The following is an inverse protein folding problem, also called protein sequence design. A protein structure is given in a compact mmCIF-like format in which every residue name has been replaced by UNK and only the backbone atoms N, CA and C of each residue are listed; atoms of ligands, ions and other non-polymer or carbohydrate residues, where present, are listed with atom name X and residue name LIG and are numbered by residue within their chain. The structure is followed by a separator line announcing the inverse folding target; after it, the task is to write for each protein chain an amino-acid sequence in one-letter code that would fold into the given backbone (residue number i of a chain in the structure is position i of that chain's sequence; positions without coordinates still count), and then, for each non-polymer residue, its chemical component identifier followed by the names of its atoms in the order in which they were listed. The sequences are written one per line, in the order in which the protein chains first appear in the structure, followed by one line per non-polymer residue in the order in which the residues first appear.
data_IF_697250183328
#
_entry.id   IF_697250183328
#
_cell.length_a   1.000
_cell.length_b   1.000
_cell.length_c   1.000
_cell.angle_alpha   90.00
_cell.angle_beta   90.00
_cell.angle_gamma   90.00
#
_symmetry.space_group_name_H-M   'P 1'
#
loop_
_entity.id
_entity.type
_entity.pdbx_description
1 polymer ?
#
# COMPACT_ATOMS: atom_id res chain seq x y z
N UNK A 1 -14.11 33.14 -33.27
CA UNK A 1 -14.98 34.00 -34.24
C UNK A 1 -16.54 33.99 -34.12
N UNK A 2 -17.34 34.89 -33.63
CA UNK A 2 -18.31 34.29 -33.33
C UNK A 2 -19.57 34.05 -33.97
N UNK A 3 -20.25 33.08 -34.40
CA UNK A 3 -20.64 32.49 -35.57
C UNK A 3 -21.88 33.38 -35.78
N UNK A 4 -22.42 33.87 -34.83
CA UNK A 4 -23.42 35.15 -35.25
C UNK A 4 -23.04 36.41 -36.12
N UNK A 5 -22.01 36.66 -36.31
CA UNK A 5 -21.63 37.80 -37.31
C UNK A 5 -21.70 37.27 -38.87
N UNK A 6 -21.49 35.80 -38.51
CA UNK A 6 -21.91 35.80 -40.55
C UNK A 6 -23.12 34.85 -40.97
N UNK A 7 -23.95 35.13 -39.82
CA UNK A 7 -25.13 35.10 -39.60
C UNK A 7 -26.17 36.28 -39.92
N UNK A 8 -25.43 37.39 -39.19
CA UNK A 8 -26.07 38.86 -39.68
C UNK A 8 -25.69 39.17 -40.96
N UNK A 9 -24.30 39.11 -41.50
CA UNK A 9 -23.75 39.36 -42.50
C UNK A 9 -24.17 38.75 -44.11
N UNK A 10 -24.65 37.48 -44.02
CA UNK A 10 -25.46 36.75 -45.10
C UNK A 10 -27.37 37.41 -45.15
N UNK A 11 -27.92 38.02 -43.63
CA UNK A 11 -28.99 38.44 -43.95
C UNK A 11 -29.33 39.87 -44.75
N UNK A 12 -27.97 40.67 -44.57
CA UNK A 12 -27.76 41.96 -45.05
C UNK A 12 -28.03 41.67 -46.70
N UNK A 13 -26.83 41.19 -46.83
CA UNK A 13 -26.61 40.58 -48.34
C UNK A 13 -27.94 40.30 -49.27
N UNK A 14 -28.78 39.06 -48.26
CA UNK A 14 -30.43 39.16 -49.10
C UNK A 14 -30.78 40.19 -49.84
N UNK A 15 -31.13 40.96 -48.14
CA UNK A 15 -32.09 41.79 -48.45
C UNK A 15 -31.21 42.98 -49.59
N UNK A 16 -30.18 43.45 -49.46
CA UNK A 16 -29.40 44.20 -50.73
C UNK A 16 -30.25 43.84 -51.90
N UNK A 17 -29.36 42.65 -52.15
CA UNK A 17 -30.25 41.86 -53.43
C UNK A 17 -31.81 41.85 -53.58
N UNK A 18 -32.63 41.90 -52.83
CA UNK A 18 -34.38 41.87 -53.38
C UNK A 18 -34.84 43.95 -53.45
N UNK A 19 -33.93 44.91 -52.95
CA UNK A 19 -33.91 45.92 -52.85
C UNK A 19 -33.55 46.60 -54.15
N UNK A 20 -32.76 45.62 -54.57
CA UNK A 20 -32.06 46.28 -56.15
C UNK A 20 -32.77 45.66 -57.28
N UNK A 21 -33.10 44.60 -57.03
CA UNK A 21 -33.91 43.53 -58.14
C UNK A 21 -35.33 44.50 -58.03
N UNK A 22 -36.04 45.02 -57.28
CA UNK A 22 -37.25 45.79 -57.60
C UNK A 22 -36.95 47.19 -57.72
N UNK A 23 -35.36 47.66 -57.85
CA UNK A 23 -34.97 48.96 -58.16
C UNK A 23 -34.84 49.15 -59.85
N UNK A 24 -34.63 48.06 -60.33
CA UNK A 24 -34.20 47.71 -61.72
C UNK A 24 -35.52 47.54 -62.28
N UNK A 25 -36.58 47.02 -62.08
CA UNK A 25 -37.87 46.83 -62.88
C UNK A 25 -38.74 48.29 -62.95
N UNK A 26 -38.46 49.73 -62.25
CA UNK A 26 -39.07 50.63 -61.74
C UNK A 26 -38.14 51.67 -62.72
N UNK A 27 -38.42 51.89 -64.36
CA UNK A 27 -38.10 53.01 -64.84
C UNK A 27 -39.14 53.85 -65.52
N UNK A 28 -39.63 54.72 -65.23
CA UNK A 28 -40.97 55.51 -66.08
C UNK A 28 -40.81 55.84 -67.62
N UNK A 29 -41.49 55.15 -68.52
CA UNK A 29 -41.68 56.21 -69.81
C UNK A 29 -42.81 56.30 -69.87
N UNK A 30 -43.77 57.32 -69.56
CA UNK A 30 -45.00 57.82 -69.94
C UNK A 30 -44.98 58.43 -71.28
N UNK A 31 -45.78 57.29 -72.13
CA UNK A 31 -46.45 58.40 -73.49
C UNK A 31 -47.56 57.26 -73.69
N UNK A 32 -48.79 57.95 -73.61
CA UNK A 32 -49.96 57.90 -73.69
C UNK A 32 -50.91 57.22 -74.87
N UNK A 33 -51.59 56.58 -74.40
CA UNK A 33 -52.86 55.78 -74.65
C UNK A 33 -52.84 54.96 -76.19
N UNK A 34 -52.98 54.03 -75.60
CA UNK A 34 -54.63 52.75 -76.42
C UNK A 34 -54.65 51.55 -76.06
N UNK A 35 -55.47 51.34 -75.46
CA UNK A 35 -56.40 49.87 -74.76
C UNK A 35 -57.02 49.79 -76.31
N UNK A 36 -56.81 48.39 -76.86
CA UNK A 36 -57.54 47.20 -76.29
C UNK A 36 -56.77 46.15 -76.15
N UNK A 37 -57.43 45.44 -74.97
CA UNK A 37 -57.37 43.67 -74.83
C UNK A 37 -57.04 43.24 -74.04
N UNK A 38 -57.07 42.33 -73.28
CA UNK A 38 -56.48 40.89 -73.21
C UNK A 38 -56.40 40.22 -71.20
N UNK A 39 -56.95 38.95 -71.30
CA UNK A 39 -56.75 38.87 -69.59
C UNK A 39 -55.34 38.14 -69.49
N UNK A 40 -54.19 38.83 -70.15
CA UNK A 40 -53.10 38.34 -69.87
C UNK A 40 -52.28 38.11 -68.96
N UNK A 41 -52.26 39.73 -68.00
CA UNK A 41 -51.67 40.33 -66.90
C UNK A 41 -51.90 39.40 -65.43
N UNK A 42 -53.02 38.93 -65.30
CA UNK A 42 -53.52 38.21 -64.12
C UNK A 42 -53.24 36.92 -64.23
N UNK A 43 -53.10 36.25 -65.55
CA UNK A 43 -52.48 35.20 -66.07
C UNK A 43 -51.34 34.56 -65.66
N UNK A 44 -50.31 35.63 -66.21
CA UNK A 44 -49.32 36.05 -65.48
C UNK A 44 -48.75 35.89 -64.49
N UNK A 45 -49.01 36.32 -63.65
CA UNK A 45 -49.30 36.49 -62.36
C UNK A 45 -49.99 35.40 -61.68
N UNK A 46 -50.47 34.84 -62.08
CA UNK A 46 -50.82 33.48 -61.74
C UNK A 46 -50.33 31.99 -61.93
N UNK A 47 -49.83 32.23 -63.06
CA UNK A 47 -48.67 31.59 -63.43
C UNK A 47 -47.38 31.46 -62.45
N UNK A 48 -46.86 32.87 -62.35
CA UNK A 48 -45.30 33.10 -61.51
C UNK A 48 -45.78 32.33 -60.08
N UNK A 49 -47.00 32.82 -59.61
CA UNK A 49 -47.71 32.30 -58.28
C UNK A 49 -47.69 31.11 -57.87
N UNK A 50 -47.96 30.04 -59.42
CA UNK A 50 -48.05 28.84 -59.23
C UNK A 50 -46.56 27.69 -59.11
N UNK A 51 -45.64 28.73 -60.32
CA UNK A 51 -44.11 28.43 -59.97
C UNK A 51 -43.43 28.12 -58.37
N UNK A 52 -43.42 29.36 -58.11
CA UNK A 52 -43.21 30.11 -56.59
C UNK A 52 -43.80 29.21 -55.51
N UNK A 53 -45.15 28.93 -55.73
CA UNK A 53 -45.86 27.55 -55.15
C UNK A 53 -45.15 26.16 -54.96
N UNK A 54 -45.19 25.69 -55.92
CA UNK A 54 -44.22 24.75 -56.48
C UNK A 54 -42.86 24.75 -56.02
N UNK A 55 -42.23 25.53 -56.16
CA UNK A 55 -40.98 25.87 -55.90
C UNK A 55 -40.76 25.83 -54.00
N UNK A 56 -41.66 26.41 -53.60
CA UNK A 56 -42.01 26.63 -52.27
C UNK A 56 -41.99 25.09 -51.45
N UNK A 57 -43.16 24.11 -52.10
CA UNK A 57 -43.51 22.80 -51.22
C UNK A 57 -42.07 21.97 -51.94
N UNK A 58 -41.52 22.24 -52.75
CA UNK A 58 -40.31 21.18 -53.51
C UNK A 58 -39.24 21.45 -51.82
N UNK A 59 -39.21 22.75 -51.77
CA UNK A 59 -38.30 23.39 -50.78
C UNK A 59 -38.78 22.66 -49.12
N UNK A 60 -40.31 22.60 -48.80
CA UNK A 60 -40.46 22.31 -47.73
C UNK A 60 -40.35 21.13 -48.05
N UNK A 61 -40.42 19.94 -48.57
CA UNK A 61 -39.67 18.53 -48.90
C UNK A 61 -38.80 18.52 -48.21
N UNK A 62 -37.68 19.25 -48.78
CA UNK A 62 -36.44 19.11 -49.36
C UNK A 62 -35.88 19.27 -47.74
N UNK A 63 -35.82 20.54 -46.92
CA UNK A 63 -35.87 20.54 -45.59
C UNK A 63 -36.44 19.67 -44.60
N UNK A 64 -37.54 19.18 -44.50
CA UNK A 64 -38.45 17.93 -44.21
C UNK A 64 -37.00 16.76 -44.70
N UNK A 65 -36.83 16.77 -45.50
CA UNK A 65 -35.87 15.43 -45.24
C UNK A 65 -34.82 15.37 -44.39
N UNK A 66 -34.26 16.68 -44.91
CA UNK A 66 -32.92 16.92 -43.97
C UNK A 66 -32.57 17.25 -42.56
N UNK A 67 -33.79 17.62 -42.32
CA UNK A 67 -34.52 17.43 -40.54
C UNK A 67 -34.43 16.31 -40.38
N UNK A 68 -34.75 15.23 -40.95
CA UNK A 68 -35.32 13.69 -40.41
C UNK A 68 -33.69 13.07 -40.21
N UNK A 69 -32.90 13.52 -41.72
CA UNK A 69 -31.11 13.11 -42.06
C UNK A 69 -30.39 13.38 -40.47
N UNK A 70 -30.65 14.16 -40.41
CA UNK A 70 -29.91 15.38 -39.28
C UNK A 70 -30.66 14.78 -37.90
N UNK A 71 -31.36 14.56 -37.35
CA UNK A 71 -32.22 13.98 -36.40
C UNK A 71 -31.53 12.45 -36.40
N UNK A 72 -32.02 12.03 -37.60
CA UNK A 72 -31.11 10.07 -37.28
C UNK A 72 -29.37 10.32 -37.32
N UNK A 73 -28.93 11.32 -37.93
CA UNK A 73 -27.72 11.10 -37.68
C UNK A 73 -26.94 11.80 -36.10
N UNK A 74 -27.92 12.82 -35.54
CA UNK A 74 -27.62 12.87 -33.88
C UNK A 74 -27.55 11.77 -33.10
N UNK A 75 -28.95 10.95 -33.40
CA UNK A 75 -29.44 9.71 -32.60
C UNK A 75 -28.36 8.89 -32.60
N UNK A 76 -27.96 8.54 -34.44
CA UNK A 76 -26.64 7.21 -34.03
C UNK A 76 -25.54 7.96 -33.58
N UNK A 77 -25.31 9.41 -33.27
CA UNK A 77 -23.69 9.72 -32.70
C UNK A 77 -23.80 9.43 -31.44
N UNK A 78 -25.06 9.66 -30.42
CA UNK A 78 -25.21 9.63 -29.09
C UNK A 78 -25.28 8.29 -28.82
N UNK A 79 -26.17 7.61 -29.57
CA UNK A 79 -25.61 6.22 -29.52
C UNK A 79 -24.67 5.33 -29.43
N UNK A 80 -23.65 6.11 -30.30
CA UNK A 80 -22.04 5.54 -29.95
C UNK A 80 -21.45 6.34 -29.34
N UNK A 81 -21.65 7.61 -28.53
CA UNK A 81 -21.23 8.35 -27.44
C UNK A 81 -21.46 7.38 -26.53
N UNK A 82 -23.07 7.16 -26.01
CA UNK A 82 -23.76 6.11 -24.71
C UNK A 82 -22.68 4.77 -24.85
N UNK A 83 -22.66 3.75 -25.73
CA UNK A 83 -21.63 2.84 -26.22
C UNK A 83 -20.40 3.22 -25.64
N UNK A 84 -19.69 4.44 -25.73
CA UNK A 84 -18.28 4.76 -26.16
C UNK A 84 -17.87 4.64 -24.63
N UNK A 85 -18.77 5.50 -23.64
CA UNK A 85 -18.87 5.98 -22.34
C UNK A 85 -18.64 4.90 -21.59
N UNK A 86 -20.00 4.05 -21.60
CA UNK A 86 -20.29 2.46 -21.13
C UNK A 86 -18.75 1.84 -21.24
N UNK A 87 -18.64 1.45 -22.36
CA UNK A 87 -16.51 1.11 -22.49
C UNK A 87 -15.89 1.61 -21.89
N UNK A 88 -15.67 2.48 -21.33
CA UNK A 88 -14.96 3.44 -20.67
C UNK A 88 -14.90 3.33 -19.38
N UNK A 89 -16.30 2.92 -18.55
CA UNK A 89 -16.58 3.17 -17.30
C UNK A 89 -16.21 1.59 -16.83
N UNK A 90 -16.60 0.29 -17.54
CA UNK A 90 -16.78 -0.64 -17.81
C UNK A 90 -14.90 -1.08 -17.74
N UNK A 91 -14.14 -0.61 -17.95
CA UNK A 91 -12.65 -0.86 -18.40
C UNK A 91 -11.80 0.09 -17.31
N UNK A 92 -12.71 1.16 -16.91
CA UNK A 92 -11.93 1.75 -15.44
C UNK A 92 -12.36 1.10 -14.50
N UNK A 93 -12.69 0.33 -14.66
CA UNK A 93 -13.73 -0.40 -13.04
C UNK A 93 -12.81 -2.02 -12.79
N UNK A 94 -12.80 -2.21 -14.08
CA UNK A 94 -11.73 -3.49 -14.43
C UNK A 94 -10.29 -3.55 -13.92
N UNK A 95 -9.79 -1.99 -13.66
CA UNK A 95 -8.70 -1.43 -14.19
C UNK A 95 -8.26 -1.60 -12.29
N UNK A 96 -9.73 -0.74 -11.58
CA UNK A 96 -9.62 -0.53 -10.26
C UNK A 96 -9.62 -1.71 -9.56
N UNK A 97 -9.98 -2.32 -9.95
CA UNK A 97 -10.71 -4.22 -9.25
C UNK A 97 -9.28 -5.06 -9.64
N UNK A 98 -8.64 -4.97 -10.75
CA UNK A 98 -7.02 -5.38 -10.45
C UNK A 98 -6.13 -4.77 -9.59
N UNK A 99 -6.40 -3.75 -9.93
CA UNK A 99 -5.21 -2.72 -8.97
C UNK A 99 -5.28 -3.02 -7.24
N UNK A 100 -6.63 -2.40 -7.07
CA UNK A 100 -7.33 -3.12 -5.80
C UNK A 100 -6.86 -4.59 -5.42
N UNK A 101 -6.64 -5.75 -5.99
CA UNK A 101 -6.05 -6.98 -5.62
C UNK A 101 -4.94 -6.92 -5.70
N UNK A 102 -3.65 -6.32 -6.30
CA UNK A 102 -2.68 -6.44 -6.65
C UNK A 102 -2.26 -6.19 -5.45
N UNK A 103 -2.48 -4.63 -5.13
CA UNK A 103 -1.91 -4.02 -3.67
C UNK A 103 -2.34 -4.97 -2.66
N UNK A 104 -3.57 -5.55 -2.63
CA UNK A 104 -3.62 -6.32 -1.34
C UNK A 104 -3.11 -7.02 -1.35
N UNK A 105 -2.91 -8.21 -2.42
CA UNK A 105 -1.83 -9.33 -1.95
C UNK A 105 -0.12 -8.70 -1.73
N UNK A 106 -0.02 -7.45 -2.21
CA UNK A 106 1.49 -7.24 -1.71
C UNK A 106 1.64 -6.55 -0.32
N UNK A 107 0.21 -5.68 0.33
CA UNK A 107 0.14 -5.77 1.54
C UNK A 107 0.36 -6.63 2.29
N UNK A 108 -0.42 -8.09 1.99
CA UNK A 108 -0.71 -8.79 2.97
C UNK A 108 1.05 -9.16 3.26
N UNK A 109 1.89 -9.34 2.11
CA UNK A 109 3.13 -9.41 1.90
C UNK A 109 4.27 -8.76 2.83
N UNK A 110 3.69 -8.11 2.99
CA UNK A 110 4.40 -6.59 3.60
C UNK A 110 4.17 -6.42 5.26
N UNK A 111 2.87 -6.90 5.68
CA UNK A 111 2.56 -7.10 7.23
C UNK A 111 3.22 -9.03 7.45
N UNK A 112 3.49 -9.37 6.80
CA UNK A 112 4.22 -10.69 7.37
C UNK A 112 5.48 -10.23 7.02
N UNK A 113 6.40 -9.77 6.51
CA UNK A 113 7.46 -9.13 6.63
C UNK A 113 7.64 -8.52 7.99
N UNK A 114 6.84 -7.29 8.14
CA UNK A 114 7.22 -6.36 9.20
C UNK A 114 7.17 -6.75 10.42
N UNK A 115 6.06 -8.17 10.70
CA UNK A 115 5.98 -9.15 12.14
C UNK A 115 7.29 -9.76 11.82
N UNK A 116 8.23 -10.36 10.61
CA UNK A 116 9.48 -10.76 11.04
C UNK A 116 10.21 -9.92 11.58
N UNK A 117 10.21 -8.88 11.30
CA UNK A 117 11.39 -7.41 11.62
C UNK A 117 10.83 -6.86 12.53
N UNK A 118 9.74 -7.13 13.43
CA UNK A 118 9.73 -7.20 14.43
C UNK A 118 9.71 -7.53 15.63
N UNK A 119 9.86 -9.59 15.07
CA UNK A 119 10.30 -10.59 15.86
C UNK A 119 12.09 -10.34 15.83
N UNK A 120 12.84 -9.95 14.92
CA UNK A 120 14.11 -9.97 14.90
C UNK A 120 14.71 -9.15 15.23
N UNK A 121 14.11 -7.57 15.61
CA UNK A 121 14.49 -6.62 16.71
C UNK A 121 14.47 -7.07 17.84
N UNK A 122 13.39 -7.98 18.22
CA UNK A 122 12.45 -8.26 19.86
C UNK A 122 14.20 -9.09 20.20
N UNK A 123 14.09 -10.37 19.48
CA UNK A 123 15.63 -11.37 19.25
C UNK A 123 16.84 -10.15 19.56
N UNK A 124 17.03 -9.57 18.89
CA UNK A 124 18.27 -8.74 18.92
C UNK A 124 18.46 -7.92 20.25
N UNK A 125 17.70 -7.58 20.93
CA UNK A 125 17.68 -6.75 22.13
C UNK A 125 17.49 -7.68 22.82
N UNK A 126 16.78 -8.71 23.14
CA UNK A 126 17.27 -10.23 24.31
C UNK A 126 18.91 -10.60 23.94
N UNK A 127 19.25 -11.04 22.71
CA UNK A 127 20.42 -11.03 22.36
C UNK A 127 21.77 -10.17 23.04
N UNK A 128 21.33 -8.47 22.63
CA UNK A 128 22.26 -8.08 23.58
C UNK A 128 22.20 -8.29 24.81
N UNK A 129 21.26 -7.85 25.58
CA UNK A 129 21.28 -8.04 27.14
C UNK A 129 22.13 -9.41 27.55
N UNK A 130 21.77 -10.36 27.09
CA UNK A 130 22.64 -11.81 27.25
C UNK A 130 23.58 -11.20 26.91
N UNK A 131 24.09 -11.27 25.91
CA UNK A 131 25.39 -10.81 25.46
C UNK A 131 26.32 -9.71 26.87
N UNK A 132 25.77 -9.03 27.03
CA UNK A 132 26.34 -7.86 27.82
C UNK A 132 26.50 -8.46 29.51
N UNK A 133 25.17 -9.47 29.86
CA UNK A 133 25.71 -9.84 31.34
C UNK A 133 26.90 -11.19 30.87
N UNK A 134 27.09 -11.75 29.96
CA UNK A 134 28.54 -12.81 29.65
C UNK A 134 29.42 -11.40 29.71
N UNK A 135 29.34 -10.53 28.95
CA UNK A 135 30.64 -10.48 28.88
C UNK A 135 30.91 -9.44 30.49
N UNK A 136 30.14 -8.95 31.55
CA UNK A 136 30.37 -8.72 32.68
C UNK A 136 30.99 -9.77 33.60
N UNK A 137 30.58 -10.73 33.13
CA UNK A 137 30.79 -12.10 33.93
C UNK A 137 32.10 -12.54 33.49
N UNK A 138 32.44 -11.87 32.30
CA UNK A 138 33.99 -12.51 32.05
C UNK A 138 34.80 -11.50 32.28
N UNK A 139 34.79 -10.40 32.49
CA UNK A 139 35.58 -8.74 33.30
C UNK A 139 35.51 -9.50 34.81
N UNK A 140 34.81 -9.30 35.54
CA UNK A 140 34.39 -10.21 36.99
C UNK A 140 35.51 -11.65 36.74
N UNK A 141 35.68 -12.68 36.19
CA UNK A 141 36.37 -13.59 35.62
C UNK A 141 37.79 -13.63 35.82
N UNK A 142 38.03 -12.89 34.80
CA UNK A 142 39.01 -11.92 34.30
C UNK A 142 40.42 -11.05 35.69
N UNK A 143 39.49 -10.34 36.47
CA UNK A 143 40.15 -9.49 37.26
C UNK A 143 40.00 -10.68 38.30
N UNK A 144 39.35 -12.09 39.39
CA UNK A 144 39.63 -12.98 40.17
C UNK A 144 40.72 -13.72 39.11
N UNK A 145 40.98 -13.79 38.37
CA UNK A 145 42.61 -14.86 37.43
C UNK A 145 43.51 -13.61 37.74
N UNK A 146 43.92 -12.23 37.76
CA UNK A 146 44.55 -11.57 37.58
C UNK A 146 44.74 -11.23 39.13
N UNK A 147 43.60 -11.25 39.84
CA UNK A 147 44.29 -11.40 41.78
C UNK A 147 45.29 -12.65 41.64
N UNK A 148 44.59 -13.62 41.48
CA UNK A 148 44.98 -15.27 41.64
C UNK A 148 46.82 -15.08 41.30
N UNK A 149 46.85 -14.59 39.68
CA UNK A 149 48.52 -14.68 39.79
C UNK A 149 49.40 -14.02 40.15
N UNK A 150 48.35 -12.45 40.66
CA UNK A 150 49.35 -11.38 41.57
C UNK A 150 49.97 -12.45 43.02
N UNK A 151 48.71 -13.39 43.25
CA UNK A 151 49.23 -13.94 44.88
C UNK A 151 49.93 -15.46 44.42
N UNK A 152 50.12 -15.50 43.58
CA UNK A 152 50.82 -16.66 42.74
C UNK A 152 52.59 -16.03 42.73
N UNK A 153 52.68 -15.27 42.13
CA UNK A 153 53.91 -14.37 41.80
C UNK A 153 54.38 -13.76 43.16
N UNK A 154 53.64 -13.14 44.16
CA UNK A 154 54.11 -13.03 45.35
C UNK A 154 54.59 -14.10 46.16
N UNK A 155 53.19 -15.51 45.87
CA UNK A 155 54.34 -16.66 46.63
C UNK A 155 55.93 -17.13 45.97
N UNK A 156 55.97 -16.87 44.47
CA UNK A 156 57.26 -17.54 44.05
C UNK A 156 58.03 -16.97 44.39
N UNK A 157 58.20 -15.31 44.58
CA UNK A 157 59.22 -13.85 45.30
C UNK A 157 59.42 -14.78 46.56
N UNK A 158 58.75 -15.19 47.32
CA UNK A 158 59.26 -15.71 48.95
C UNK A 158 59.79 -16.79 48.93
N UNK A 159 59.38 -18.06 47.96
CA UNK A 159 60.06 -18.90 47.79
C UNK A 159 61.80 -18.82 47.15
N UNK A 160 61.72 -18.23 45.95
CA UNK A 160 63.04 -17.74 45.58
C UNK A 160 64.22 -17.13 46.60
N UNK A 161 63.16 -16.47 47.52
CA UNK A 161 64.17 -15.84 48.52
C UNK A 161 64.95 -16.71 49.74
N UNK A 162 63.65 -17.84 49.84
CA UNK A 162 63.68 -19.14 50.44
C UNK A 162 65.46 -19.74 49.67
N UNK A 163 65.25 -19.95 48.78
CA UNK A 163 65.83 -20.77 48.07
C UNK A 163 67.64 -20.38 47.95
N UNK A 164 67.20 -19.03 48.08
CA UNK A 164 68.89 -18.53 47.66
C UNK A 164 69.56 -18.58 48.91
N UNK A 165 68.55 -18.14 50.26
CA UNK A 165 69.27 -18.39 51.50
C UNK A 165 69.78 -19.65 51.82
N UNK A 166 68.86 -21.11 51.62
CA UNK A 166 69.38 -21.95 51.23
C UNK A 166 70.53 -22.59 50.75
N UNK A 167 70.56 -22.09 49.27
CA UNK A 167 71.90 -21.69 48.46
C UNK A 167 73.25 -21.25 49.03
N UNK A 168 73.19 -20.19 49.57
CA UNK A 168 74.32 -19.16 50.93
C UNK A 168 74.43 -20.10 51.96
N UNK A 169 73.80 -21.18 52.68
CA UNK A 169 73.76 -21.94 53.69
C UNK A 169 74.63 -23.06 53.34
N UNK A 170 74.10 -23.37 52.10
CA UNK A 170 75.39 -24.64 51.14
C UNK A 170 76.17 -24.47 50.70
N UNK A 171 76.67 -23.06 50.61
CA UNK A 171 77.88 -22.34 49.81
C UNK A 171 78.61 -22.06 51.52
N UNK A 172 78.19 -21.58 52.48
CA UNK A 172 78.75 -21.88 53.73
C UNK A 172 79.42 -22.98 54.53
N UNK A 173 78.68 -23.98 54.52
CA UNK A 173 78.90 -25.22 54.78
C UNK A 173 79.80 -26.28 53.80
N UNK A 174 80.20 -25.56 52.59
CA UNK A 174 80.69 -26.48 51.78
C UNK A 174 82.04 -25.73 52.49
N UNK A 175 82.35 -24.26 52.37
CA UNK A 175 83.51 -24.15 52.99
C UNK A 175 83.79 -24.07 54.26
N UNK A 176 82.74 -24.73 55.40
CA UNK A 176 83.57 -24.98 56.47
C UNK A 176 83.70 -26.65 56.18
N UNK A 177 83.23 -27.23 55.46
CA UNK A 177 83.52 -28.73 55.44
C UNK A 177 85.01 -28.60 54.62
N UNK A 178 85.17 -28.11 53.84
CA UNK A 178 86.18 -27.52 53.10
C UNK A 178 88.01 -27.78 53.97
N UNK A 179 87.76 -26.55 54.85
CA UNK A 179 88.60 -26.12 56.42
C UNK A 179 88.61 -27.26 57.22
N UNK A 180 87.17 -28.37 57.40
CA UNK A 180 87.67 -29.15 58.05
C UNK A 180 88.44 -30.66 57.28
N UNK A 181 88.56 -31.31 56.32
CA UNK A 181 89.00 -31.74 55.34
C UNK A 181 90.48 -31.16 55.19
N UNK A 182 90.78 -29.93 55.29
CA UNK A 182 92.57 -29.32 55.62
C UNK A 182 93.01 -29.84 56.70
N UNK A 183 91.74 -29.52 58.18
CA UNK A 183 92.44 -29.67 58.99
C UNK A 183 92.67 -31.55 59.71
N UNK A 184 91.80 -32.00 59.01
CA UNK A 184 91.82 -33.64 59.17
C UNK A 184 92.80 -34.10 58.35
N UNK A 185 93.28 -33.57 57.37
CA UNK A 185 94.71 -34.07 56.95
C UNK A 185 96.00 -33.38 57.54
N UNK A 186 96.05 -32.51 58.41
CA UNK A 186 96.94 -32.21 58.85
C UNK A 186 96.98 -32.47 60.17
N UNK A 187 96.04 -33.20 60.83
CA UNK A 187 96.67 -34.12 61.95
C UNK A 187 96.66 -35.45 61.58
N UNK A 188 97.14 -36.10 60.32
CA UNK A 188 97.55 -37.65 59.78
C UNK A 188 96.61 -38.54 60.06
N UNK A 189 97.06 -39.48 60.75
CA UNK A 189 96.56 -40.87 61.13
C UNK A 189 95.35 -40.65 61.96
N UNK A 190 95.54 -39.51 62.87
CA UNK A 190 94.34 -39.29 63.76
C UNK A 190 93.52 -38.69 63.16
N UNK A 191 93.63 -38.08 62.06
CA UNK A 191 92.17 -37.28 61.39
C UNK A 191 91.47 -37.99 60.39
N UNK A 192 92.43 -39.57 60.04
CA UNK A 192 91.52 -39.89 58.50
C UNK A 192 90.05 -40.03 58.73
N UNK A 193 89.62 -40.39 60.00
CA UNK A 193 87.82 -40.66 60.13
C UNK A 193 86.88 -39.26 59.98
N UNK A 194 87.73 -37.97 60.79
CA UNK A 194 87.46 -36.73 60.22
C UNK A 194 87.35 -36.25 58.56
N UNK A 195 88.39 -36.86 57.92
CA UNK A 195 88.46 -36.50 56.45
C UNK A 195 87.54 -36.94 55.83
N UNK A 196 87.22 -38.22 56.15
CA UNK A 196 85.69 -38.96 55.53
C UNK A 196 84.42 -38.32 55.73
N UNK A 197 84.46 -38.02 56.72
CA UNK A 197 82.73 -36.93 57.42
C UNK A 197 83.12 -35.39 56.85
N UNK A 198 83.94 -34.71 56.50
CA UNK A 198 84.18 -33.89 56.16
C UNK A 198 84.02 -33.71 54.11
N UNK A 199 84.60 -34.84 53.85
CA UNK A 199 83.86 -34.89 52.84
C UNK A 199 82.74 -35.48 52.37
N UNK A 200 81.87 -35.74 52.93
CA UNK A 200 80.57 -36.37 52.86
C UNK A 200 79.50 -35.10 53.35
N UNK A 201 80.20 -34.26 54.26
CA UNK A 201 79.47 -32.79 54.19
C UNK A 201 79.93 -32.10 53.30
N UNK A 202 80.47 -32.05 52.76
CA UNK A 202 81.38 -31.29 51.55
C UNK A 202 80.27 -32.04 50.15
N UNK A 203 80.16 -33.35 49.67
CA UNK A 203 79.01 -33.65 48.89
C UNK A 203 77.67 -32.86 48.83
N UNK A 204 77.30 -33.38 50.31
CA UNK A 204 76.09 -33.02 50.71
C UNK A 204 75.58 -31.49 50.41
N UNK A 205 76.88 -30.68 51.06
CA UNK A 205 76.36 -28.90 50.42
C UNK A 205 76.59 -28.88 48.71
N UNK A 206 77.75 -29.65 48.19
CA UNK A 206 77.39 -29.54 46.80
C UNK A 206 76.03 -30.07 46.00
N UNK A 207 75.44 -31.07 46.14
CA UNK A 207 74.07 -31.64 45.79
C UNK A 207 73.09 -30.45 46.58
N UNK A 208 72.91 -30.39 47.83
CA UNK A 208 71.83 -28.86 48.10
C UNK A 208 72.61 -27.89 47.37
N UNK A 209 73.33 -26.69 46.75
CA UNK A 209 73.73 -26.13 46.02
C UNK A 209 72.94 -26.10 44.95
N UNK A 210 73.18 -27.89 44.34
CA UNK A 210 72.70 -27.76 42.43
C UNK A 210 70.79 -27.70 43.02
N UNK A 211 70.88 -28.56 43.98
CA UNK A 211 68.78 -28.77 43.88
C UNK A 211 68.48 -27.33 44.54
N UNK A 212 69.23 -26.46 44.89
CA UNK A 212 69.05 -25.12 44.81
C UNK A 212 68.54 -24.28 43.54
N UNK A 213 69.84 -24.20 42.69
CA UNK A 213 69.88 -23.90 41.74
C UNK A 213 69.15 -23.99 40.60
N UNK A 214 68.55 -25.08 40.70
CA UNK A 214 67.43 -26.05 39.84
C UNK A 214 66.11 -25.60 40.17
N UNK A 215 65.62 -25.21 41.78
CA UNK A 215 64.67 -24.85 42.59
C UNK A 215 64.20 -23.17 41.69
N UNK A 216 65.47 -22.67 41.78
CA UNK A 216 65.11 -21.27 41.17
C UNK A 216 64.96 -21.24 40.18
N UNK A 217 65.86 -22.25 38.90
CA UNK A 217 65.44 -22.02 37.60
C UNK A 217 63.97 -21.87 37.29
N UNK A 218 63.03 -23.56 38.27
CA UNK A 218 62.04 -23.49 37.94
C UNK A 218 61.33 -22.48 38.44
N UNK A 219 61.22 -21.83 39.89
CA UNK A 219 60.82 -20.51 39.68
C UNK A 219 60.75 -19.66 39.01
N UNK A 220 61.99 -19.36 38.06
CA UNK A 220 61.63 -18.14 37.09
C UNK A 220 61.04 -18.30 35.42
N UNK A 221 60.95 -19.44 35.35
CA UNK A 221 60.06 -19.89 34.39
C UNK A 221 58.51 -19.81 35.00
N UNK A 222 58.32 -20.35 36.12
CA UNK A 222 56.85 -20.27 36.60
C UNK A 222 56.35 -18.53 36.89
N UNK A 223 57.88 -17.83 37.25
CA UNK A 223 57.42 -15.96 36.78
C UNK A 223 57.09 -15.71 35.88
N UNK A 224 57.44 -16.05 34.83
CA UNK A 224 57.37 -15.68 33.25
C UNK A 224 56.24 -16.42 32.45
N UNK A 225 55.56 -17.48 33.00
CA UNK A 225 54.42 -18.50 32.62
C UNK A 225 53.00 -17.18 33.53
N UNK A 226 53.20 -16.80 34.72
CA UNK A 226 52.50 -16.09 34.77
C UNK A 226 52.61 -14.33 34.63
N UNK A 227 53.68 -13.95 34.27
CA UNK A 227 53.54 -12.83 33.39
C UNK A 227 53.19 -13.21 31.83
N UNK A 228 52.99 -14.17 31.16
CA UNK A 228 52.46 -14.65 30.08
C UNK A 228 50.18 -14.35 30.40
N UNK A 229 50.40 -15.00 31.56
CA UNK A 229 48.89 -15.06 32.13
C UNK A 229 48.28 -13.56 32.27
N UNK A 230 49.27 -12.56 32.61
CA UNK A 230 48.94 -10.95 32.87
C UNK A 230 48.49 -10.48 31.67
N UNK A 231 49.25 -10.76 30.69
CA UNK A 231 49.42 -10.30 29.42
C UNK A 231 48.07 -10.80 28.91
N UNK A 232 47.77 -11.86 28.69
CA UNK A 232 46.69 -12.67 28.16
C UNK A 232 44.93 -12.64 28.39
N UNK A 233 45.19 -11.97 30.35
CA UNK A 233 43.96 -11.42 30.97
C UNK A 233 43.82 -10.13 30.62
N UNK A 234 44.60 -8.92 30.24
CA UNK A 234 44.83 -7.94 29.53
C UNK A 234 43.98 -7.59 28.27
N UNK A 235 44.37 -8.80 27.19
CA UNK A 235 43.87 -8.46 26.20
C UNK A 235 42.62 -9.35 25.99
N UNK A 236 41.92 -10.52 27.21
CA UNK A 236 40.45 -10.52 27.29
C UNK A 236 39.60 -9.07 27.87
N UNK A 237 40.39 -8.59 28.80
CA UNK A 237 39.46 -7.27 28.97
C UNK A 237 39.57 -6.16 27.67
N UNK A 238 40.24 -5.61 27.61
CA UNK A 238 40.47 -5.15 26.17
C UNK A 238 39.13 -5.95 24.85
N UNK A 239 39.07 -7.09 24.46
CA UNK A 239 38.15 -7.84 23.58
C UNK A 239 36.87 -7.35 24.37
N UNK A 240 36.45 -7.54 25.60
CA UNK A 240 35.32 -7.61 26.06
C UNK A 240 34.95 -5.84 26.00
N UNK A 241 35.95 -5.22 25.56
CA UNK A 241 35.49 -3.85 25.48
C UNK A 241 35.02 -3.59 24.51
N UNK A 242 35.59 -3.91 23.50
CA UNK A 242 35.67 -4.58 21.67
C UNK A 242 33.80 -4.92 21.42
N UNK A 243 33.70 -5.83 22.54
CA UNK A 243 32.20 -6.62 22.37
C UNK A 243 30.96 -5.79 22.90
N UNK A 244 31.04 -4.77 23.75
CA UNK A 244 30.69 -3.92 24.29
C UNK A 244 30.20 -2.73 23.29
N UNK A 245 31.39 -2.39 22.23
CA UNK A 245 31.23 -1.28 21.39
C UNK A 245 30.06 -1.93 20.43
N UNK A 246 30.39 -2.94 19.71
CA UNK A 246 29.63 -3.83 19.31
C UNK A 246 27.97 -3.78 19.62
N UNK A 247 27.89 -4.41 20.67
CA UNK A 247 26.24 -4.56 21.24
C UNK A 247 25.83 -3.12 21.36
N UNK A 248 26.38 -1.77 21.77
CA UNK A 248 26.31 -0.73 21.49
C UNK A 248 25.26 -0.17 20.08
N UNK A 249 26.33 -0.61 18.80
CA UNK A 249 26.04 -0.46 17.67
C UNK A 249 24.83 -1.18 17.56
N UNK A 250 24.31 -3.00 17.63
CA UNK A 250 23.22 -3.55 17.60
C UNK A 250 22.52 -2.96 18.42
N UNK A 251 22.31 -2.63 19.46
CA UNK A 251 21.18 -1.83 20.30
C UNK A 251 20.52 -0.36 19.10
N UNK A 252 21.22 0.12 19.07
CA UNK A 252 20.92 1.21 18.04
C UNK A 252 20.25 0.86 16.46
N UNK A 253 20.72 -0.36 16.19
CA UNK A 253 20.41 -1.15 14.86
C UNK A 253 18.55 -1.58 15.20
N UNK A 254 19.11 -2.47 16.25
CA UNK A 254 17.33 -2.52 16.73
C UNK A 254 16.51 -1.55 17.18
N UNK A 255 16.75 -0.31 17.39
CA UNK A 255 15.96 0.69 17.69
C UNK A 255 15.06 1.40 16.67
N UNK A 256 16.13 1.52 15.13
CA UNK A 256 15.89 1.76 14.33
C UNK A 256 15.16 0.95 13.69
N UNK A 257 15.40 -0.71 13.80
CA UNK A 257 14.28 -1.36 13.08
C UNK A 257 13.17 -1.28 13.58
N UNK A 258 13.06 -1.20 14.93
CA UNK A 258 11.79 -0.78 15.70
C UNK A 258 11.09 0.72 15.41
N UNK A 259 11.35 1.63 14.57
CA UNK A 259 11.08 2.70 14.32
C UNK A 259 10.56 2.41 12.83
N UNK A 260 10.98 1.61 11.91
CA UNK A 260 10.62 1.31 10.52
C UNK A 260 9.49 0.84 10.61
N UNK A 261 9.36 -0.48 11.48
CA UNK A 261 8.23 -1.21 11.62
C UNK A 261 7.10 -0.18 11.97
N UNK A 262 7.60 0.73 12.77
CA UNK A 262 6.21 1.45 13.01
C UNK A 262 5.91 2.26 12.34
N UNK A 263 6.77 3.10 11.40
CA UNK A 263 6.43 3.87 10.41
C UNK A 263 5.63 2.60 9.16
N UNK A 264 6.64 1.15 8.80
CA UNK A 264 5.81 0.76 7.80
C UNK A 264 4.66 0.12 8.46
N UNK A 265 3.71 0.03 9.60
CA UNK A 265 2.66 0.42 9.94
C UNK A 265 1.62 0.82 9.67
N UNK A 266 2.34 2.29 9.52
CA UNK A 266 1.18 3.58 9.30
C UNK A 266 1.30 3.64 7.77
N UNK A 267 2.00 2.93 7.16
CA UNK A 267 2.08 3.34 5.46
C UNK A 267 1.47 2.05 5.17
N UNK A 268 1.11 1.04 5.57
CA UNK A 268 0.10 0.02 5.54
C UNK A 268 -1.29 0.39 6.07
N UNK A 269 -1.45 0.57 6.89
CA UNK A 269 -2.86 1.32 6.90
C UNK A 269 -3.07 2.51 6.07
N UNK A 270 -2.12 2.94 5.64
CA UNK A 270 -2.70 4.22 4.50
C UNK A 270 -2.73 3.74 3.44
N UNK A 271 -2.31 2.58 2.95
CA UNK A 271 -2.94 2.06 1.79
C UNK A 271 -3.52 1.39 1.93
N UNK A 272 -4.21 0.87 3.06
CA UNK A 272 -5.63 0.13 2.77
C UNK A 272 -6.67 0.79 2.74
N UNK A 273 -6.61 2.19 3.41
CA UNK A 273 -7.36 3.28 3.57
C UNK A 273 -7.97 3.72 1.96
N UNK A 274 -6.63 3.97 1.04
CA UNK A 274 -6.69 3.96 -0.25
C UNK A 274 -7.45 3.11 -0.99
N UNK A 275 -6.75 2.02 -0.43
CA UNK A 275 -7.90 0.71 -1.64
C UNK A 275 -9.20 0.63 -1.27
N UNK A 276 -9.86 0.54 0.15
CA UNK A 276 -11.04 1.56 0.66
C UNK A 276 -11.43 2.50 -0.88
N UNK A 277 -10.84 3.53 -0.62
CA UNK A 277 -11.21 4.66 -1.46
C UNK A 277 -11.74 4.14 -2.85
N UNK A 278 -10.85 3.56 -3.57
CA UNK A 278 -10.60 3.37 -5.21
C UNK A 278 -11.99 1.76 -5.05
N UNK A 279 -11.99 1.24 -3.92
CA UNK A 279 -13.17 0.42 -4.01
C UNK A 279 -14.59 1.09 -4.10
N UNK A 280 -15.00 1.93 -3.61
CA UNK A 280 -16.07 3.28 -3.57
C UNK A 280 -16.10 3.80 -4.47
N UNK A 281 -14.87 4.22 -5.24
CA UNK A 281 -15.26 4.62 -6.58
C UNK A 281 -15.78 3.95 -7.56
N UNK A 282 -15.35 3.01 -7.79
CA UNK A 282 -15.93 1.57 -8.27
C UNK A 282 -17.17 1.30 -8.10
N UNK A 283 -17.68 1.05 -7.28
CA UNK A 283 -18.91 0.79 -6.60
C UNK A 283 -20.13 2.45 -7.69
N UNK A 284 -18.89 3.75 -7.11
CA UNK A 284 -20.26 4.80 -7.36
C UNK A 284 -20.25 4.56 -9.34
N UNK A 285 -19.08 4.29 -9.71
CA UNK A 285 -19.28 3.98 -11.12
C UNK A 285 -20.04 2.79 -12.01
N UNK A 286 -20.40 1.43 -11.19
CA UNK A 286 -21.37 0.94 -11.48
C UNK A 286 -23.03 1.63 -10.95
N UNK A 287 -22.94 2.24 -9.95
CA UNK A 287 -24.48 2.73 -9.53
C UNK A 287 -24.71 3.45 -10.56
N UNK A 288 -23.85 4.44 -11.43
CA UNK A 288 -24.10 5.25 -12.52
C UNK A 288 -24.62 4.34 -14.20
N UNK A 289 -24.32 3.25 -13.94
CA UNK A 289 -24.87 2.40 -14.85
C UNK A 289 -26.31 2.11 -14.99
N UNK A 290 -27.45 2.68 -14.19
CA UNK A 290 -28.36 2.45 -14.26
C UNK A 290 -29.00 3.65 -14.23
N UNK A 291 -28.84 4.39 -15.43
CA UNK A 291 -29.53 5.99 -15.36
C UNK A 291 -31.38 5.54 -15.03
N UNK A 292 -31.70 5.83 -13.87
CA UNK A 292 -32.88 5.72 -13.56
C UNK A 292 -33.48 6.83 -13.91
N UNK A 293 -34.55 7.32 -14.83
CA UNK A 293 -35.20 8.11 -15.02
C UNK A 293 -36.17 7.93 -14.19
N UNK A 294 -36.36 9.59 -13.50
CA UNK A 294 -38.00 9.72 -13.12
C UNK A 294 -39.18 9.45 -13.82
N UNK A 295 -39.93 8.69 -13.75
CA UNK A 295 -40.89 8.12 -14.21
C UNK A 295 -42.40 7.95 -13.78
N UNK A 296 -43.48 8.46 -13.86
CA UNK A 296 -44.57 8.55 -13.11
C UNK A 296 -45.26 7.47 -14.06
N UNK A 297 -45.91 6.16 -12.97
CA UNK A 297 -45.93 5.06 -13.46
C UNK A 297 -46.89 4.22 -11.98
N UNK A 298 -47.42 3.40 -12.06
CA UNK A 298 -47.69 2.13 -11.08
C UNK A 298 -47.01 1.29 -10.85
N UNK A 299 -47.28 0.86 -9.98
CA UNK A 299 -46.33 -0.69 -9.88
C UNK A 299 -47.45 -1.40 -8.93
N UNK A 300 -47.90 -2.94 -8.53
CA UNK A 300 -48.11 -3.48 -8.40
C UNK A 300 -47.26 -4.73 -7.64
N UNK A 301 -47.13 -4.64 -6.24
CA UNK A 301 -46.41 -5.59 -5.60
C UNK A 301 -47.20 -6.83 -4.80
N UNK A 302 -46.40 -7.79 -5.30
CA UNK A 302 -46.83 -9.05 -4.65
C UNK A 302 -46.36 -9.65 -3.61
N UNK A 303 -46.67 -9.26 -2.02
CA UNK A 303 -45.51 -9.29 -1.31
C UNK A 303 -45.95 -11.13 -0.65
N UNK A 304 -45.27 -11.93 -0.46
CA UNK A 304 -45.92 -13.03 -0.26
C UNK A 304 -46.51 -13.25 1.33
N UNK A 305 -46.12 -12.30 1.88
CA UNK A 305 -46.88 -12.44 3.70
C UNK A 305 -48.39 -11.32 3.43
N UNK A 306 -48.74 -11.08 2.38
CA UNK A 306 -49.99 -10.55 2.05
C UNK A 306 -50.83 -10.90 1.17
N UNK A 307 -51.73 -11.32 0.82
CA UNK A 307 -52.99 -12.11 -0.28
C UNK A 307 -53.68 -10.57 -1.21
N UNK A 308 -53.39 -9.65 -0.24
CA UNK A 308 -53.64 -8.26 -1.56
C UNK A 308 -52.24 -7.85 -2.13
N UNK A 309 -52.74 -7.68 -3.53
CA UNK A 309 -51.52 -6.68 -4.37
C UNK A 309 -51.35 -5.49 -3.71
N UNK A 310 -49.83 -4.67 -3.23
CA UNK A 310 -49.79 -3.71 -2.78
C UNK A 310 -49.53 -2.61 -4.24
N UNK A 311 -50.47 -1.48 -3.97
CA UNK A 311 -49.95 -0.44 -5.73
C UNK A 311 -49.44 0.68 -5.10
N UNK A 312 -48.34 0.55 -5.75
CA UNK A 312 -47.04 1.42 -5.01
C UNK A 312 -46.88 2.75 -6.33
N UNK A 313 -46.09 3.68 -6.47
CA UNK A 313 -46.75 4.33 -7.38
C UNK A 313 -44.88 4.79 -7.42
N UNK A 314 -44.69 4.68 -9.22
CA UNK A 314 -43.09 4.75 -9.36
C UNK A 314 -42.47 5.61 -9.30
N UNK A 315 -41.18 5.77 -9.11
CA UNK A 315 -40.17 6.92 -8.60
C UNK A 315 -39.10 7.11 -9.98
N UNK A 316 -38.63 5.90 -9.77
CA UNK A 316 -37.58 5.86 -11.18
C UNK A 316 -37.61 4.26 -11.99
N UNK A 317 -37.32 4.43 -13.09
CA UNK A 317 -37.15 3.02 -13.80
C UNK A 317 -35.62 3.08 -14.50
N UNK A 318 -35.35 2.12 -14.41
CA UNK A 318 -33.93 1.12 -15.45
C UNK A 318 -34.10 -0.22 -15.97
N UNK A 319 -33.70 -0.09 -16.84
CA UNK A 319 -33.44 -1.96 -17.51
C UNK A 319 -33.32 -2.83 -16.95
N UNK A 320 -32.86 -2.26 -15.30
CA UNK A 320 -32.13 -3.41 -14.53
C UNK A 320 -33.10 -3.29 -13.25
N UNK A 321 -33.91 -2.22 -12.84
CA UNK A 321 -34.99 -2.57 -11.62
C UNK A 321 -35.70 -0.70 -11.89
N UNK A 322 -36.42 -0.97 -10.83
CA UNK A 322 -37.23 0.27 -10.63
C UNK A 322 -37.62 0.55 -9.13
N UNK A 323 -37.70 1.99 -8.91
CA UNK A 323 -37.92 2.55 -7.35
C UNK A 323 -39.29 2.76 -7.47
N UNK A 324 -39.99 2.33 -5.92
CA UNK A 324 -41.51 3.21 -6.22
C UNK A 324 -41.70 3.78 -4.35
N UNK A 325 -42.64 4.38 -3.84
CA UNK A 325 -43.51 4.79 -3.10
C UNK A 325 -44.11 3.93 -2.24
N UNK A 326 -44.10 3.49 -0.98
CA UNK A 326 -45.08 2.85 -0.35
C UNK A 326 -45.07 3.48 0.98
N UNK A 327 -46.57 3.24 1.19
CA UNK A 327 -47.05 3.41 2.89
C UNK A 327 -45.71 2.37 3.86
N UNK A 328 -45.62 3.22 5.29
CA UNK A 328 -44.58 3.22 6.08
C UNK A 328 -45.45 1.08 6.64
N UNK A 329 -46.12 0.96 6.95
CA UNK A 329 -46.77 0.00 7.00
C UNK A 329 -46.59 -1.51 6.30
N UNK A 330 -46.01 -1.25 5.23
CA UNK A 330 -45.96 -2.60 4.46
C UNK A 330 -44.68 -3.27 4.83
N UNK A 331 -44.72 -4.61 5.33
CA UNK A 331 -43.74 -5.42 5.95
C UNK A 331 -42.57 -6.12 4.77
N UNK A 332 -41.91 -5.66 4.16
CA UNK A 332 -40.94 -5.60 3.48
C UNK A 332 -39.48 -5.51 3.60
N UNK A 333 -38.66 -6.45 3.91
CA UNK A 333 -37.20 -6.07 3.64
C UNK A 333 -36.19 -5.90 2.55
N UNK A 334 -34.84 -5.50 2.75
CA UNK A 334 -33.99 -5.39 2.41
C UNK A 334 -33.69 -6.92 1.89
N UNK A 335 -33.56 -7.69 0.52
CA UNK A 335 -33.36 -9.23 0.72
C UNK A 335 -34.53 -10.01 -0.01
N UNK A 336 -35.63 -9.17 0.02
CA UNK A 336 -36.94 -10.31 -0.15
C UNK A 336 -37.09 -9.97 -1.66
N UNK A 337 -37.68 -11.33 -2.10
CA UNK A 337 -38.16 -11.66 -3.29
C UNK A 337 -39.42 -11.08 -3.92
N UNK A 338 -40.15 -10.35 -4.60
CA UNK A 338 -41.20 -10.12 -4.32
C UNK A 338 -41.59 -9.87 -5.94
N UNK A 339 -42.77 -10.29 -6.28
CA UNK A 339 -43.04 -10.24 -7.77
C UNK A 339 -43.76 -9.03 -7.92
N UNK A 340 -43.32 -8.23 -9.15
CA UNK A 340 -43.71 -7.53 -9.67
C UNK A 340 -44.65 -6.89 -11.02
N UNK A 341 -45.76 -6.14 -10.43
CA UNK A 341 -46.11 -5.90 -12.10
C UNK A 341 -46.32 -3.75 -12.44
N UNK A 342 -45.85 -3.79 -13.10
CA UNK A 342 -45.70 -2.03 -13.46
C UNK A 342 -46.55 -2.08 -14.97
N UNK A 343 -46.86 -0.72 -14.38
CA UNK A 343 -47.45 0.10 -15.71
C UNK A 343 -46.88 1.65 -15.95
N UNK A 344 -46.22 1.88 -16.80
CA UNK A 344 -45.87 3.35 -17.25
C UNK A 344 -46.08 3.46 -18.70
N UNK A 345 -46.61 4.79 -19.25
CA UNK A 345 -46.84 5.18 -20.49
C UNK A 345 -47.56 4.09 -21.56
N UNK A 346 -48.34 3.38 -20.97
CA UNK A 346 -48.52 2.39 -21.82
C UNK A 346 -47.96 1.00 -21.81
N UNK A 347 -46.88 0.47 -21.73
CA UNK A 347 -45.91 -0.27 -21.52
C UNK A 347 -46.21 -0.95 -20.21
N UNK A 348 -46.76 -2.89 -20.20
CA UNK A 348 -46.98 -3.25 -18.56
C UNK A 348 -45.53 -4.05 -18.64
N UNK A 349 -45.03 -4.37 -17.85
CA UNK A 349 -44.44 -5.65 -17.30
C UNK A 349 -44.44 -6.31 -16.39
N UNK A 350 -44.11 -7.40 -16.59
CA UNK A 350 -43.95 -8.33 -15.02
C UNK A 350 -42.15 -8.80 -14.94
N UNK A 351 -42.11 -9.15 -13.12
CA UNK A 351 -40.88 -9.47 -12.98
C UNK A 351 -40.67 -10.01 -11.79
N UNK A 352 -40.06 -10.69 -11.46
CA UNK A 352 -39.85 -10.63 -9.64
C UNK A 352 -38.86 -9.79 -9.68
N UNK A 353 -38.90 -9.27 -8.56
CA UNK A 353 -37.56 -8.11 -8.38
C UNK A 353 -37.16 -8.43 -6.83
N UNK A 354 -35.43 -8.65 -6.61
CA UNK A 354 -35.48 -8.37 -5.38
C UNK A 354 -35.18 -6.83 -4.63
N UNK A 355 -35.48 -6.88 -3.35
CA UNK A 355 -35.29 -5.33 -2.59
C UNK A 355 -34.08 -5.27 -2.13
N UNK A 356 -33.87 -4.35 -2.95
CA UNK A 356 -31.99 -3.59 -2.87
C UNK A 356 -31.85 -2.92 -1.52
N UNK A 357 -32.85 -1.77 -1.64
CA UNK A 357 -32.53 -0.60 -0.61
C UNK A 357 -34.31 -0.20 -0.51
N UNK A 358 -34.45 -0.05 0.93
CA UNK A 358 -35.70 0.60 1.75
C UNK A 358 -34.97 1.67 2.35
N UNK A 359 -35.62 3.04 2.42
CA UNK A 359 -35.09 4.04 2.97
C UNK A 359 -36.99 4.80 3.45
N UNK A 360 -36.99 5.30 4.40
CA UNK A 360 -37.96 5.87 5.42
C UNK A 360 -37.72 7.11 4.35
N UNK A 361 -38.85 7.64 4.09
CA UNK A 361 -39.02 9.17 3.66
C UNK A 361 -40.20 9.40 4.40
N UNK A 362 -40.23 10.36 5.73
CA UNK A 362 -41.45 10.90 6.40
C UNK A 362 -42.87 9.98 6.51
N UNK A 363 -43.75 9.30 6.05
CA UNK A 363 -45.09 8.46 6.34
C UNK A 363 -44.67 7.05 5.21
N UNK A 364 -43.69 7.55 4.01
CA UNK A 364 -43.70 6.43 3.02
C UNK A 364 -42.56 6.19 3.06
N UNK A 365 -42.24 4.95 2.55
CA UNK A 365 -40.96 4.08 1.97
C UNK A 365 -40.52 4.10 0.84
N UNK A 366 -39.56 4.54 0.36
CA UNK A 366 -38.44 4.04 -0.68
C UNK A 366 -38.63 2.99 -1.10
N UNK A 367 -38.65 2.17 -1.76
CA UNK A 367 -38.34 0.45 -2.17
C UNK A 367 -37.63 0.87 -3.14
N UNK A 368 -36.00 0.57 -3.31
CA UNK A 368 -35.22 0.22 -4.68
C UNK A 368 -35.44 -1.35 -5.15
N UNK A 369 -36.02 -1.78 -6.10
CA UNK A 369 -36.32 -3.43 -6.28
C UNK A 369 -35.01 -2.96 -7.94
N UNK A 370 -34.45 -4.61 -7.65
CA UNK A 370 -33.65 -5.39 -9.01
C UNK A 370 -34.86 -6.10 -9.89
N UNK A 371 -34.62 -6.43 -10.93
CA UNK A 371 -35.14 -7.26 -12.01
C UNK A 371 -34.52 -8.47 -11.99
N UNK A 372 -35.04 -9.17 -11.59
CA UNK A 372 -34.18 -10.97 -11.83
C UNK A 372 -34.13 -11.46 -13.21
N UNK A 373 -35.91 -11.51 -13.31
CA UNK A 373 -36.42 -12.29 -14.50
C UNK A 373 -37.04 -11.74 -15.64
N UNK A 374 -36.78 -10.09 -15.62
CA UNK A 374 -37.34 -9.36 -16.78
C UNK A 374 -36.97 -10.06 -18.02
N UNK A 375 -38.77 -9.78 -18.96
CA UNK A 375 -38.59 -10.59 -20.16
C UNK A 375 -37.54 -9.79 -21.35
N UNK A 376 -36.79 -10.62 -22.00
CA UNK A 376 -36.03 -9.74 -23.02
C UNK A 376 -36.93 -8.34 -23.90
N UNK A 377 -38.01 -9.03 -24.50
CA UNK A 377 -38.33 -7.45 -25.33
C UNK A 377 -39.22 -6.02 -24.38
N UNK A 378 -39.29 -6.89 -23.08
CA UNK A 378 -39.97 -5.96 -22.08
C UNK A 378 -38.90 -4.70 -21.97
N UNK A 379 -37.43 -5.19 -21.68
CA UNK A 379 -35.73 -4.82 -21.09
C UNK A 379 -35.79 -3.79 -22.58
N UNK A 380 -35.91 -4.34 -23.52
CA UNK A 380 -35.26 -3.63 -24.91
C UNK A 380 -36.68 -2.39 -25.24
N UNK A 381 -38.09 -2.27 -24.69
CA UNK A 381 -38.71 -1.68 -24.57
C UNK A 381 -38.42 -0.67 -24.05
N UNK A 382 -38.17 -1.10 -22.49
CA UNK A 382 -38.11 0.30 -21.54
C UNK A 382 -36.54 0.76 -22.02
N UNK A 383 -34.97 0.22 -22.14
CA UNK A 383 -34.02 0.75 -22.68
C UNK A 383 -34.25 1.66 -24.00
N UNK A 384 -35.29 1.33 -25.22
CA UNK A 384 -35.79 2.06 -26.08
C UNK A 384 -36.37 3.52 -25.53
N UNK A 385 -37.58 3.31 -24.47
CA UNK A 385 -38.12 4.30 -23.73
C UNK A 385 -37.35 5.20 -23.40
N UNK A 386 -36.48 4.93 -22.56
CA UNK A 386 -35.31 5.51 -21.64
C UNK A 386 -34.11 6.70 -22.82
N UNK A 387 -34.23 5.49 -23.78
CA UNK A 387 -33.55 6.59 -24.76
C UNK A 387 -34.17 7.37 -25.67
N UNK A 388 -35.47 7.16 -25.62
CA UNK A 388 -36.30 8.51 -26.19
C UNK A 388 -36.30 9.56 -25.19
N UNK A 389 -36.53 9.40 -24.02
CA UNK A 389 -36.65 10.61 -23.15
C UNK A 389 -35.65 11.33 -23.18
N UNK A 390 -34.44 10.79 -22.89
CA UNK A 390 -33.27 11.40 -22.49
C UNK A 390 -32.42 12.08 -23.93
N UNK A 391 -33.66 12.14 -25.48
CA UNK A 391 -32.69 12.52 -26.26
C UNK A 391 -33.87 14.31 -26.10
N UNK A 392 -34.97 14.60 -25.11
CA UNK A 392 -35.83 15.37 -25.26
C UNK A 392 -35.24 16.51 -24.22
N UNK A 393 -34.51 16.60 -23.38
CA UNK A 393 -33.90 17.36 -22.36
C UNK A 393 -32.14 17.72 -23.19
#
# INVERSE_FOLDING_TARGET
MPVWLVLVGVLVLAAAGAAFYVRQRASPTAAAADTPGGPATLADARRVIAELSESLRSRDTELAQLQEDRAAQVQSTALQQKQQQQTLRRRAKEAIDSTAAVIGGKLEDVVVQVGAARDAAAATHEGVSLTNEAAAALVRRAHSADEAATALNASLRQVAGIASVISGIASQTRLLALNATIEAVRAGAAGSGFAVVADEVKSLADTTADSTEQITSTIAALEADVAQMGQTLSAIIHDVGDIEDAMRQLDAIADRQHDIVVQLHRSVDATMAQIGDLSDVAERLERRRHDRLAIEGTVRLMVPARPQPITAQMVDLSSDGLGCTLPADVPVAVGDLIRTEFTFNGLSGTAQAKVMRRTPRDDLIELGLQFQDLAAPTRNQIDSYLTSLGADE
#
